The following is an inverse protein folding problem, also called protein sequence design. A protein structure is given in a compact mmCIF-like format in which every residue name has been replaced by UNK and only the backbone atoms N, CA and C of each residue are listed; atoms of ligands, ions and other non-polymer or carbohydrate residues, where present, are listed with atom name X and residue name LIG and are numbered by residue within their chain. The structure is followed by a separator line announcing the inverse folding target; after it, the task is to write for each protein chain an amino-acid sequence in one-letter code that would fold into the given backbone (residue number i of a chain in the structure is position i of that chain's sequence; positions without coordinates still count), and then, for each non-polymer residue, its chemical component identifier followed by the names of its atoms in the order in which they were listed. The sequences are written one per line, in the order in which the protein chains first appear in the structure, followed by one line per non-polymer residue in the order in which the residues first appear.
data_IF_746346324601
#
_entry.id   IF_746346324601
#
_cell.length_a   1.000
_cell.length_b   1.000
_cell.length_c   1.000
_cell.angle_alpha   90.00
_cell.angle_beta   90.00
_cell.angle_gamma   90.00
#
_symmetry.space_group_name_H-M   'P 1'
#
loop_
_entity.id
_entity.type
_entity.pdbx_description
1 polymer ?
#
# COMPACT_ATOMS: atom_id res chain seq x y z
N UNK A 1 -6.34 13.10 8.37
CA UNK A 1 -7.29 14.03 9.11
C UNK A 1 -8.33 14.14 8.84
N UNK A 2 -9.34 14.67 9.32
CA UNK A 2 -10.77 15.13 9.26
C UNK A 2 -11.05 15.91 8.30
N UNK A 3 -10.18 16.81 8.05
CA UNK A 3 -10.77 18.13 7.25
C UNK A 3 -9.79 18.48 6.16
N UNK A 4 -10.20 18.76 5.64
CA UNK A 4 -9.19 19.42 4.17
C UNK A 4 -8.25 20.26 3.87
N UNK A 5 -8.69 21.49 5.21
CA UNK A 5 -8.01 22.67 5.24
C UNK A 5 -6.75 22.14 6.05
N UNK A 6 -6.48 21.72 6.92
CA UNK A 6 -5.71 20.55 7.79
C UNK A 6 -4.64 19.68 6.74
N UNK A 7 -5.24 19.22 6.18
CA UNK A 7 -4.17 18.30 5.27
C UNK A 7 -3.72 19.67 4.05
N UNK A 8 -3.88 20.32 3.75
CA UNK A 8 -3.47 21.24 2.60
C UNK A 8 -2.34 22.18 3.63
N UNK A 9 -2.88 22.31 4.73
CA UNK A 9 -1.94 23.31 5.52
C UNK A 9 -0.31 21.93 6.15
N UNK A 10 -0.86 20.81 6.33
CA UNK A 10 0.00 19.80 6.60
C UNK A 10 0.89 19.24 5.74
N UNK A 11 0.45 19.50 4.25
CA UNK A 11 1.27 19.25 2.54
C UNK A 11 2.60 20.92 2.69
N UNK A 12 1.64 21.75 2.79
CA UNK A 12 2.66 22.94 2.96
C UNK A 12 3.79 23.24 3.87
N UNK A 13 3.25 22.58 4.72
CA UNK A 13 4.54 22.45 5.75
C UNK A 13 5.30 21.15 5.66
N UNK A 14 5.12 20.59 4.88
CA UNK A 14 5.87 19.43 4.46
C UNK A 14 7.40 20.23 3.25
N UNK A 15 6.02 20.62 2.22
CA UNK A 15 6.81 21.11 0.79
C UNK A 15 7.15 22.05 1.04
N UNK A 16 7.20 22.93 1.56
CA UNK A 16 7.50 24.65 1.81
C UNK A 16 8.32 24.39 3.03
N UNK A 17 7.79 24.22 4.11
CA UNK A 17 8.76 24.85 5.16
C UNK A 17 9.54 23.77 5.86
N UNK A 18 9.72 22.36 5.08
CA UNK A 18 10.68 21.41 5.39
C UNK A 18 10.18 20.49 6.69
N UNK A 19 8.88 20.32 7.06
CA UNK A 19 8.95 19.87 8.22
C UNK A 19 9.23 18.20 7.78
N UNK A 20 8.96 17.22 8.37
CA UNK A 20 9.43 16.10 8.67
C UNK A 20 7.81 15.43 8.38
N UNK A 21 7.70 14.67 7.31
CA UNK A 21 6.36 13.71 7.01
C UNK A 21 6.40 12.71 8.29
N UNK A 22 7.09 12.37 8.98
CA UNK A 22 6.75 11.17 10.09
C UNK A 22 6.67 11.55 11.28
N UNK A 23 6.61 13.21 12.04
CA UNK A 23 6.39 13.78 12.82
C UNK A 23 5.15 13.98 12.72
N UNK A 24 4.41 14.82 11.21
CA UNK A 24 3.16 15.16 11.31
C UNK A 24 2.41 13.82 11.52
N UNK A 25 2.86 12.77 10.40
CA UNK A 25 2.01 11.19 10.44
C UNK A 25 1.81 10.69 12.19
N UNK A 26 2.93 10.99 12.90
CA UNK A 26 2.50 10.49 14.25
C UNK A 26 2.14 11.18 14.86
N UNK A 27 2.22 12.77 14.97
CA UNK A 27 0.56 14.04 15.41
C UNK A 27 -0.66 13.66 14.46
N UNK A 28 -0.42 13.96 13.81
CA UNK A 28 -2.29 14.48 13.09
C UNK A 28 -2.79 13.26 12.14
N UNK A 29 -1.84 11.83 12.04
CA UNK A 29 -2.78 10.74 11.09
C UNK A 29 -3.60 9.86 12.06
N UNK A 30 -5.02 9.49 11.99
CA UNK A 30 -6.33 9.24 12.48
C UNK A 30 -6.21 7.76 12.04
N UNK A 31 -5.62 6.69 11.71
CA UNK A 31 -5.03 5.54 10.98
C UNK A 31 -4.19 5.07 11.76
N UNK A 32 -4.26 3.37 12.02
CA UNK A 32 -3.01 2.74 12.43
C UNK A 32 -1.57 3.00 11.90
N UNK A 33 -1.57 3.23 10.83
CA UNK A 33 0.03 4.10 10.22
C UNK A 33 0.76 5.01 11.06
N UNK A 34 -0.27 5.53 12.01
CA UNK A 34 0.26 6.85 12.97
C UNK A 34 1.47 6.05 13.70
N UNK A 35 1.29 4.37 14.13
CA UNK A 35 1.75 3.46 15.39
C UNK A 35 3.05 3.23 14.77
N UNK A 36 3.64 3.36 13.75
CA UNK A 36 4.28 3.21 12.27
C UNK A 36 5.17 4.47 11.90
N UNK A 37 4.84 5.88 12.35
CA UNK A 37 5.08 6.82 11.56
C UNK A 37 4.48 6.97 10.44
N UNK A 38 3.65 6.58 10.10
CA UNK A 38 2.97 6.78 8.48
C UNK A 38 3.23 5.71 7.53
N UNK A 39 4.35 4.71 8.13
CA UNK A 39 5.10 3.88 7.19
C UNK A 39 3.68 2.83 7.15
N UNK A 40 3.32 2.35 5.72
CA UNK A 40 2.11 1.17 5.20
C UNK A 40 3.00 -0.39 4.40
N UNK A 41 4.37 -0.04 4.55
CA UNK A 41 5.06 -0.90 4.13
C UNK A 41 4.57 -1.49 2.71
N UNK A 42 5.08 -2.27 1.65
CA UNK A 42 4.57 -2.58 0.26
C UNK A 42 3.49 -2.72 0.45
N UNK A 43 2.64 -1.59 -1.05
CA UNK A 43 1.13 -1.89 -1.17
C UNK A 43 1.07 -2.01 -2.91
N UNK A 44 0.34 -3.27 -2.55
CA UNK A 44 0.02 -3.29 -4.51
C UNK A 44 -0.48 -1.96 -5.11
N UNK A 45 0.02 -1.67 -5.83
CA UNK A 45 -0.82 -0.41 -6.99
C UNK A 45 -1.96 -0.69 -7.19
N UNK A 46 -2.51 -2.11 -7.60
CA UNK A 46 -3.70 -2.56 -8.22
C UNK A 46 -4.63 -2.63 -7.43
N UNK A 47 -4.27 -2.17 -5.84
CA UNK A 47 -5.21 -2.29 -5.02
C UNK A 47 -5.28 -0.99 -4.01
N UNK A 48 -4.71 0.42 -4.84
CA UNK A 48 -5.25 1.72 -4.67
C UNK A 48 -6.07 2.31 -5.64
N UNK A 49 -7.20 3.20 -4.70
CA UNK A 49 -7.96 4.00 -5.71
C UNK A 49 -7.34 4.43 -6.71
N UNK A 50 -8.38 4.57 -8.11
CA UNK A 50 -7.65 5.29 -9.49
C UNK A 50 -6.87 6.83 -9.07
N UNK A 51 -7.40 7.37 -8.29
CA UNK A 51 -7.19 9.02 -8.46
C UNK A 51 -5.32 8.33 -7.80
N UNK A 52 -5.57 7.49 -6.25
CA UNK A 52 -3.64 7.87 -5.89
C UNK A 52 -2.64 7.16 -6.75
N UNK A 53 -3.99 6.36 -7.49
CA UNK A 53 -2.32 5.62 -8.46
C UNK A 53 -2.71 6.51 -9.78
N UNK A 54 -3.06 6.79 -10.20
CA UNK A 54 -2.59 7.66 -11.23
C UNK A 54 -1.70 8.90 -10.94
N UNK A 55 -1.39 9.50 -9.82
CA UNK A 55 -1.01 10.50 -8.86
C UNK A 55 0.86 9.43 -8.66
N UNK A 56 0.60 8.24 -8.23
CA UNK A 56 1.85 7.46 -7.98
C UNK A 56 2.75 6.91 -8.99
N UNK A 57 1.97 6.71 -10.13
CA UNK A 57 2.44 6.83 -11.48
C UNK A 57 3.03 7.69 -12.48
N UNK A 58 3.26 9.11 -11.89
CA UNK A 58 3.77 10.12 -12.00
C UNK A 58 4.83 10.59 -11.35
N UNK A 59 5.01 10.21 -9.95
CA UNK A 59 5.28 10.57 -8.85
C UNK A 59 6.96 10.35 -8.79
N UNK A 60 7.70 11.34 -8.10
CA UNK A 60 8.95 10.58 -7.43
C UNK A 60 8.85 9.78 -6.22
N UNK A 61 9.97 8.93 -6.15
CA UNK A 61 10.10 8.82 -4.33
C UNK A 61 10.76 10.08 -3.82
N UNK A 62 9.98 9.83 -2.75
CA UNK A 62 10.26 11.36 -1.44
C UNK A 62 9.21 12.48 -2.10
N UNK A 63 8.41 12.29 -3.08
CA UNK A 63 7.26 13.33 -3.62
C UNK A 63 6.07 12.98 -2.57
N UNK A 64 5.24 14.59 -2.14
CA UNK A 64 3.83 14.25 -1.51
C UNK A 64 2.75 13.88 -2.35
N UNK A 65 2.21 13.81 -2.30
CA UNK A 65 0.58 13.42 -2.98
C UNK A 65 -0.55 13.88 -2.20
N UNK A 66 -1.75 13.81 -3.26
CA UNK A 66 -2.84 14.80 -2.08
C UNK A 66 -2.60 15.77 -1.67
N UNK A 67 -3.84 16.11 -0.85
CA UNK A 67 -4.54 15.52 -0.21
C UNK A 67 -5.86 14.95 -0.83
N UNK A 68 -5.99 13.70 -0.84
CA UNK A 68 -6.91 12.84 -1.29
C UNK A 68 -8.22 12.58 -0.45
N UNK A 69 -9.32 12.54 -1.05
CA UNK A 69 -10.32 12.28 0.01
C UNK A 69 -10.92 10.58 0.23
N UNK A 70 -10.54 10.21 1.30
CA UNK A 70 -11.22 8.85 1.31
C UNK A 70 -11.78 8.50 2.49
N UNK A 71 -13.37 8.01 2.54
CA UNK A 71 -14.60 8.18 3.07
C UNK A 71 -14.86 9.92 3.71
N UNK A 72 -14.57 9.80 4.90
CA UNK A 72 -14.81 10.86 6.26
C UNK A 72 -13.15 12.06 6.00
N UNK A 73 -12.14 11.10 5.85
CA UNK A 73 -10.89 11.47 5.80
C UNK A 73 -10.09 12.18 4.88
N UNK A 74 -9.15 12.83 4.60
CA UNK A 74 -8.08 13.77 3.51
C UNK A 74 -7.16 13.26 4.24
N UNK A 75 -6.40 12.52 3.46
CA UNK A 75 -4.98 11.68 3.55
C UNK A 75 -3.75 11.90 2.21
N UNK A 76 -2.78 12.26 3.09
CA UNK A 76 -1.25 12.56 2.25
C UNK A 76 -0.56 11.42 2.08
N UNK A 77 0.35 11.04 1.01
CA UNK A 77 1.25 9.74 0.61
C UNK A 77 2.35 10.31 0.82
N UNK A 78 3.19 9.80 0.79
CA UNK A 78 4.85 10.04 0.43
C UNK A 78 5.03 8.65 -0.22
N UNK A 79 5.43 8.89 -1.49
CA UNK A 79 6.34 7.53 -2.18
C UNK A 79 7.46 7.36 -1.89
N UNK A 80 7.21 5.92 -1.26
CA UNK A 80 9.02 5.95 -0.97
C UNK A 80 9.90 4.96 -2.00
N UNK A 81 9.07 4.22 -2.48
CA UNK A 81 9.83 3.59 -3.70
C UNK A 81 8.59 2.96 -4.17
N UNK A 82 9.28 2.88 -5.51
CA UNK A 82 7.84 2.08 -6.46
C UNK A 82 9.10 0.71 -6.58
N UNK A 83 8.29 -0.52 -6.57
CA UNK A 83 8.90 -1.73 -6.75
C UNK A 83 8.40 -1.82 -7.89
N UNK A 84 9.42 -2.54 -9.22
CA UNK A 84 9.09 -3.24 -10.19
C UNK A 84 8.72 -4.24 -9.63
N UNK A 85 7.80 -5.30 -10.30
CA UNK A 85 7.76 -6.47 -10.74
C UNK A 85 8.54 -7.15 -11.36
N UNK A 86 10.05 -7.12 -11.00
CA UNK A 86 10.91 -8.15 -11.43
C UNK A 86 11.04 -9.52 -11.08
N UNK A 87 10.86 -10.76 -11.93
CA UNK A 87 11.20 -11.66 -11.69
C UNK A 87 12.60 -12.15 -11.23
N UNK A 88 13.61 -11.67 -11.59
CA UNK A 88 15.25 -11.23 -10.99
C UNK A 88 15.11 -10.92 -9.18
N UNK A 89 13.58 -10.75 -8.82
CA UNK A 89 13.88 -10.03 -6.99
C UNK A 89 13.36 -11.57 -6.51
N UNK A 90 14.04 -12.16 -5.72
CA UNK A 90 14.03 -13.48 -4.93
C UNK A 90 12.53 -13.31 -4.20
N UNK A 91 12.12 -12.57 -3.45
CA UNK A 91 10.99 -12.36 -2.93
C UNK A 91 9.98 -12.23 -3.57
N UNK A 92 10.14 -11.11 -4.63
CA UNK A 92 8.49 -11.21 -5.62
C UNK A 92 8.42 -12.44 -6.33
N UNK A 93 9.62 -13.19 -6.81
CA UNK A 93 9.50 -14.89 -7.18
C UNK A 93 8.62 -15.50 -5.92
N UNK A 94 9.29 -15.75 -5.21
CA UNK A 94 8.62 -16.81 -4.22
C UNK A 94 7.08 -16.33 -4.03
N UNK A 95 6.95 -14.88 -3.51
CA UNK A 95 5.48 -14.66 -3.62
C UNK A 95 4.50 -14.84 -4.37
N UNK A 96 4.94 -14.98 -5.64
CA UNK A 96 3.97 -15.31 -7.12
C UNK A 96 4.23 -16.33 -7.05
N UNK A 97 5.41 -17.72 -6.88
CA UNK A 97 5.31 -18.96 -6.42
C UNK A 97 4.65 -19.29 -5.81
N UNK A 98 4.08 -19.00 -4.72
CA UNK A 98 2.89 -19.48 -3.88
C UNK A 98 1.62 -19.08 -4.14
N UNK A 99 1.35 -17.75 -4.58
CA UNK A 99 0.49 -17.52 -4.92
C UNK A 99 0.03 -18.20 -6.64
N UNK A 100 0.40 -18.72 -7.41
CA UNK A 100 0.23 -19.54 -8.14
C UNK A 100 0.27 -21.11 -8.06
N UNK A 101 1.03 -21.46 -7.02
CA UNK A 101 1.02 -22.66 -6.19
C UNK A 101 -0.58 -23.18 -5.77
N UNK A 102 -0.74 -22.25 -4.84
CA UNK A 102 -2.33 -22.07 -4.37
C UNK A 102 -3.18 -22.36 -5.06
N UNK A 103 -2.93 -21.84 -5.80
CA UNK A 103 -4.30 -21.75 -7.43
C UNK A 103 -3.95 -22.63 -7.85
N UNK A 104 -2.85 -23.72 -8.62
CA UNK A 104 -3.23 -24.77 -8.86
C UNK A 104 -3.31 -25.75 -8.15
N UNK A 105 -2.91 -25.85 -6.94
CA UNK A 105 -3.76 -26.81 -5.86
C UNK A 105 -5.32 -26.65 -6.04
N UNK A 106 -6.06 -25.68 -5.71
CA UNK A 106 -6.58 -25.31 -6.00
C UNK A 106 -8.06 -25.94 -6.67
N UNK A 107 -7.60 -25.46 -8.31
CA UNK A 107 -7.51 -26.01 -9.33
C UNK A 107 -7.24 -27.86 -9.62
N UNK A 108 -6.85 -28.43 -8.69
CA UNK A 108 -6.15 -30.18 -9.04
C UNK A 108 -7.60 -30.37 -8.08
N UNK A 109 -7.75 -29.93 -6.73
CA UNK A 109 -8.66 -30.32 -5.61
C UNK A 109 -10.42 -30.25 -6.32
N UNK A 110 -10.78 -29.16 -7.20
CA UNK A 110 -11.92 -29.11 -7.82
C UNK A 110 -11.93 -30.37 -8.66
N UNK A 111 -10.92 -30.28 -9.67
CA UNK A 111 -10.89 -31.59 -11.12
C UNK A 111 -11.16 -33.45 -10.25
N UNK A 112 -10.36 -33.79 -9.34
CA UNK A 112 -10.26 -34.68 -8.51
C UNK A 112 -11.41 -34.87 -7.06
N UNK A 113 -12.39 -36.09 -7.42
CA UNK A 113 -13.25 -36.28 -6.08
C UNK A 113 -11.86 -37.28 -5.15
N UNK A 114 -11.25 -36.42 -4.07
CA UNK A 114 -10.39 -37.26 -3.08
C UNK A 114 -11.47 -38.12 -2.22
N UNK A 115 -11.01 -39.64 -2.28
CA UNK A 115 -12.02 -40.59 -1.02
C UNK A 115 -10.96 -40.43 -0.32
N UNK A 116 -10.69 -39.46 1.04
CA UNK A 116 -9.84 -40.50 2.06
C UNK A 116 -9.72 -41.58 3.15
N UNK A 117 -9.47 -42.55 2.52
CA UNK A 117 -9.33 -43.55 3.11
C UNK A 117 -8.34 -43.59 4.29
N UNK A 118 -8.82 -43.32 5.47
CA UNK A 118 -8.28 -43.44 7.07
C UNK A 118 -7.97 -44.84 7.90
N UNK A 119 -7.38 -45.90 7.09
CA UNK A 119 -7.36 -47.09 7.95
C UNK A 119 -7.15 -46.66 9.30
N UNK A 120 -7.99 -47.54 10.61
CA UNK A 120 -7.69 -47.64 11.71
C UNK A 120 -6.47 -48.23 12.21
#
# INVERSE_FOLDING_TARGET
VGDKELADALRRKIVEEGSRFEDLAKEYSVTNDKNFNGIMGAVSLSSLPEDLRNSVNTANPGEILGPFQTNKFWSLFRLEQLQGASLDNPEIRNKLDGELFERWISEKLQDNKITLHVND
#
